data_IF_223019206146
#
_entry.id   IF_223019206146
#
_cell.length_a   1.000
_cell.length_b   1.000
_cell.length_c   1.000
_cell.angle_alpha   90.00
_cell.angle_beta   90.00
_cell.angle_gamma   90.00
#
_symmetry.space_group_name_H-M   'P 1'
#
loop_
_entity.id
_entity.type
_entity.pdbx_description
1 polymer ?
#
# COMPACT_ATOMS: atom_id res chain seq x y z
N UNK A 1 -11.02 -6.07 21.33
CA UNK A 1 -10.40 -8.03 21.39
C UNK A 1 -9.29 -7.90 20.98
N UNK A 2 -8.03 -8.36 21.17
CA UNK A 2 -7.11 -8.66 21.12
C UNK A 2 -6.84 -10.07 20.29
N UNK A 3 -6.02 -9.67 18.94
CA UNK A 3 -6.07 -11.16 18.28
C UNK A 3 -5.67 -12.45 18.55
N UNK A 4 -5.05 -12.17 19.64
CA UNK A 4 -4.27 -13.73 20.22
C UNK A 4 -5.00 -14.67 20.80
N UNK A 5 -6.52 -13.61 21.47
CA UNK A 5 -7.49 -14.76 22.37
C UNK A 5 -8.26 -15.76 21.50
N UNK A 6 -8.34 -15.96 20.03
CA UNK A 6 -8.91 -16.34 18.98
C UNK A 6 -7.75 -17.85 18.89
N UNK A 7 -6.46 -17.44 18.85
CA UNK A 7 -5.61 -18.88 18.65
C UNK A 7 -6.00 -19.99 19.56
N UNK A 8 -6.05 -19.63 20.95
CA UNK A 8 -6.83 -21.06 21.66
C UNK A 8 -8.16 -21.91 21.33
N UNK A 9 -9.06 -20.95 20.96
CA UNK A 9 -10.37 -21.32 20.59
C UNK A 9 -10.18 -21.98 19.03
N UNK A 10 -9.69 -21.39 18.05
CA UNK A 10 -9.28 -22.16 16.55
C UNK A 10 -8.23 -23.37 17.04
N UNK A 11 -7.88 -23.43 18.08
CA UNK A 11 -6.61 -24.25 18.36
C UNK A 11 -7.70 -25.56 19.01
N UNK A 12 -8.38 -25.25 19.90
CA UNK A 12 -9.34 -26.51 19.95
C UNK A 12 -10.14 -27.46 19.11
N UNK A 13 -10.65 -26.43 17.96
CA UNK A 13 -11.75 -27.04 17.22
C UNK A 13 -10.58 -27.97 16.39
N UNK A 14 -9.18 -27.38 15.64
CA UNK A 14 -8.50 -28.19 15.03
C UNK A 14 -7.91 -29.36 14.83
N UNK A 15 -7.91 -29.94 16.76
CA UNK A 15 -7.69 -30.98 17.18
C UNK A 15 -8.54 -32.21 16.81
N UNK A 16 -9.69 -31.92 16.28
CA UNK A 16 -10.88 -33.15 16.37
C UNK A 16 -10.43 -34.15 14.88
N UNK A 17 -9.52 -33.80 13.72
CA UNK A 17 -9.77 -34.36 12.68
C UNK A 17 -8.98 -35.47 12.17
N UNK A 18 -8.15 -35.95 12.79
CA UNK A 18 -7.10 -36.84 12.64
C UNK A 18 -7.13 -38.34 12.63
N UNK A 19 -8.02 -39.01 13.25
CA UNK A 19 -8.00 -40.73 13.61
C UNK A 19 -7.76 -41.50 12.60
N UNK A 20 -6.43 -42.00 12.44
CA UNK A 20 -6.22 -43.01 11.44
C UNK A 20 -4.49 -43.88 11.42
N UNK A 21 -3.61 -42.79 12.36
CA UNK A 21 -2.45 -43.31 12.20
C UNK A 21 -2.21 -44.05 13.41
N UNK A 22 -1.38 -44.49 13.67
CA UNK A 22 -0.64 -45.87 15.03
C UNK A 22 0.03 -44.77 15.63
N UNK A 23 -0.49 -44.30 17.03
CA UNK A 23 0.24 -43.79 18.16
C UNK A 23 1.41 -43.62 18.25
N UNK A 24 2.41 -42.51 18.02
CA UNK A 24 3.46 -42.82 18.62
C UNK A 24 3.50 -42.28 20.23
N UNK A 25 3.79 -43.16 21.18
CA UNK A 25 3.70 -42.90 22.39
C UNK A 25 4.78 -41.44 22.42
N UNK A 26 4.68 -40.55 23.14
CA UNK A 26 5.64 -39.72 24.12
C UNK A 26 5.16 -37.76 24.45
N UNK A 27 4.27 -37.16 23.63
CA UNK A 27 3.90 -36.06 23.46
C UNK A 27 2.50 -36.28 22.97
N UNK A 28 1.23 -35.68 23.92
CA UNK A 28 0.31 -34.85 22.66
C UNK A 28 0.49 -33.58 22.67
N UNK A 29 1.67 -33.32 21.54
CA UNK A 29 2.13 -32.24 21.25
C UNK A 29 1.29 -31.77 20.14
N UNK A 30 0.58 -30.36 20.01
CA UNK A 30 0.58 -30.16 18.73
C UNK A 30 0.82 -30.27 17.07
N UNK A 31 -0.03 -30.63 16.81
CA UNK A 31 1.00 -30.95 15.32
C UNK A 31 1.56 -29.53 14.43
N UNK A 32 2.32 -29.38 14.20
CA UNK A 32 2.67 -28.01 13.32
C UNK A 32 2.03 -27.30 12.67
N UNK A 33 1.04 -28.52 11.78
CA UNK A 33 0.19 -28.49 10.74
C UNK A 33 -1.01 -27.64 11.34
N UNK A 34 -1.36 -28.33 12.74
CA UNK A 34 -2.68 -28.09 13.47
C UNK A 34 -2.82 -26.30 13.87
N UNK A 35 -1.19 -26.12 14.56
CA UNK A 35 -0.97 -24.63 15.03
C UNK A 35 -1.53 -23.68 14.13
N UNK A 36 -0.69 -23.79 12.37
CA UNK A 36 -0.98 -23.14 11.00
C UNK A 36 -2.13 -22.73 10.92
N UNK A 37 -3.19 -24.01 10.74
CA UNK A 37 -4.44 -24.08 10.59
C UNK A 37 -5.16 -22.72 11.70
N UNK A 38 -4.51 -23.01 13.24
CA UNK A 38 -4.95 -22.36 14.14
C UNK A 38 -4.90 -20.63 13.77
N UNK A 39 -4.01 -20.42 13.89
CA UNK A 39 -2.88 -19.37 13.23
C UNK A 39 -3.84 -18.31 11.96
N UNK A 40 -3.90 -19.62 11.04
CA UNK A 40 -4.82 -18.79 9.81
C UNK A 40 -5.86 -18.39 10.46
N UNK A 41 -6.79 -19.29 10.11
CA UNK A 41 -8.03 -19.47 10.79
C UNK A 41 -8.44 -18.35 12.05
N UNK A 42 -7.63 -18.37 12.61
CA UNK A 42 -7.88 -16.97 14.15
C UNK A 42 -7.39 -15.70 13.64
N UNK A 43 -6.45 -15.56 12.60
CA UNK A 43 -6.30 -14.37 12.45
C UNK A 43 -7.06 -14.36 11.36
N UNK A 44 -7.86 -15.09 10.60
CA UNK A 44 -8.46 -14.42 9.16
C UNK A 44 -10.14 -13.84 9.96
N UNK A 45 -10.54 -15.11 11.32
CA UNK A 45 -11.52 -14.12 11.93
C UNK A 45 -11.74 -13.17 12.83
N UNK A 46 -10.35 -12.74 13.21
CA UNK A 46 -9.91 -11.85 13.94
C UNK A 46 -10.26 -10.36 13.04
N UNK A 47 -9.64 -10.29 11.47
CA UNK A 47 -9.59 -9.55 10.54
C UNK A 47 -11.30 -9.07 10.11
N UNK A 48 -12.07 -10.04 10.04
CA UNK A 48 -13.45 -10.13 10.18
C UNK A 48 -14.38 -9.36 10.54
N UNK A 49 -13.65 -9.25 11.75
CA UNK A 49 -14.23 -8.61 13.03
C UNK A 49 -13.53 -7.15 13.28
N UNK A 50 -12.47 -6.65 12.58
CA UNK A 50 -12.40 -5.27 12.28
C UNK A 50 -13.33 -4.41 11.53
N UNK A 51 -13.14 -3.52 12.23
CA UNK A 51 -14.42 -2.39 11.30
C UNK A 51 -14.21 -1.68 10.05
N UNK A 52 -12.90 -1.28 9.93
CA UNK A 52 -11.82 -0.92 8.94
C UNK A 52 -11.00 -1.86 8.21
N UNK A 53 -10.70 -1.88 7.12
CA UNK A 53 -10.33 -3.02 6.38
C UNK A 53 -9.06 -2.47 5.66
N UNK A 54 -7.82 -2.79 6.02
CA UNK A 54 -6.64 -2.17 4.69
C UNK A 54 -5.92 -3.92 4.60
N UNK A 55 -5.19 -3.34 3.40
CA UNK A 55 -4.73 -4.97 2.71
C UNK A 55 -3.78 -5.23 3.32
N UNK A 56 -2.89 -4.29 4.16
CA UNK A 56 -1.62 -5.00 4.82
C UNK A 56 -2.19 -5.74 6.00
N UNK A 57 -3.60 -5.89 6.37
CA UNK A 57 -3.94 -6.77 7.62
C UNK A 57 -3.46 -8.20 7.31
N UNK A 58 -3.63 -8.50 6.29
CA UNK A 58 -3.52 -10.11 5.58
C UNK A 58 -1.90 -10.29 5.66
N UNK A 59 -0.79 -9.32 5.51
CA UNK A 59 0.63 -9.68 6.12
C UNK A 59 0.57 -10.75 6.94
N UNK A 60 0.45 -10.85 7.99
CA UNK A 60 0.62 -12.25 9.07
C UNK A 60 -0.27 -13.45 8.57
N UNK A 61 -1.12 -13.56 7.79
CA UNK A 61 -1.61 -14.83 7.33
C UNK A 61 -0.94 -15.31 5.78
N UNK A 62 -0.60 -14.57 5.37
CA UNK A 62 0.53 -15.16 4.47
C UNK A 62 1.52 -16.23 4.72
N UNK A 63 2.21 -15.95 5.84
CA UNK A 63 3.30 -16.59 6.40
C UNK A 63 2.42 -18.13 6.78
N UNK A 64 1.64 -18.45 7.63
CA UNK A 64 1.14 -19.61 7.76
C UNK A 64 0.63 -20.38 6.49
N UNK A 65 -0.32 -19.28 5.51
CA UNK A 65 -0.99 -19.85 4.43
C UNK A 65 0.27 -20.09 3.39
N UNK A 66 1.43 -19.75 3.54
CA UNK A 66 2.99 -20.33 2.66
C UNK A 66 3.48 -21.37 2.92
N UNK A 67 3.38 -21.57 4.34
CA UNK A 67 4.03 -22.90 5.19
C UNK A 67 2.59 -24.14 4.53
N UNK A 68 1.87 -23.99 5.00
CA UNK A 68 0.41 -24.88 4.70
C UNK A 68 0.66 -25.08 2.97
N UNK A 69 0.89 -24.63 1.92
CA UNK A 69 0.95 -24.82 0.95
C UNK A 69 2.30 -25.39 0.31
N UNK A 70 3.22 -25.30 0.61
CA UNK A 70 5.00 -25.89 0.80
C UNK A 70 4.24 -27.60 1.51
N UNK A 71 3.47 -27.38 2.66
CA UNK A 71 3.44 -28.73 3.02
C UNK A 71 2.54 -29.98 1.90
N UNK A 72 1.53 -29.16 1.42
CA UNK A 72 0.77 -29.86 0.45
C UNK A 72 1.54 -29.67 -0.75
N UNK A 73 2.26 -29.33 -1.71
CA UNK A 73 2.77 -29.05 -2.53
C UNK A 73 3.73 -30.24 -2.49
N UNK A 74 4.52 -30.49 -1.19
CA UNK A 74 5.37 -31.78 -1.12
C UNK A 74 4.78 -32.88 -0.77
N UNK A 75 3.80 -33.45 -0.74
CA UNK A 75 2.62 -34.52 -0.34
C UNK A 75 1.93 -34.51 -1.90
N UNK A 76 1.43 -33.28 -2.38
CA UNK A 76 0.79 -33.54 -3.65
C UNK A 76 1.54 -34.27 -4.35
N UNK A 77 0.32 -35.51 -5.64
CA UNK A 77 1.02 -35.62 -6.87
C UNK A 77 1.77 -34.84 -8.00
N UNK A 78 2.87 -35.79 -8.53
CA UNK A 78 3.82 -34.64 -9.29
C UNK A 78 3.05 -34.22 -10.12
N UNK A 79 1.94 -34.61 -11.08
CA UNK A 79 1.78 -33.58 -12.22
C UNK A 79 0.66 -32.53 -11.50
N UNK A 80 0.05 -32.70 -10.45
CA UNK A 80 -0.43 -31.79 -9.42
C UNK A 80 0.76 -30.61 -9.56
N UNK A 81 1.60 -30.82 -8.79
CA UNK A 81 2.64 -30.21 -8.11
C UNK A 81 3.23 -29.04 -9.85
N UNK A 82 3.55 -29.82 -10.67
CA UNK A 82 3.80 -29.11 -12.14
C UNK A 82 2.78 -28.22 -12.60
N UNK A 83 1.57 -28.93 -12.41
CA UNK A 83 0.54 -27.99 -12.72
C UNK A 83 0.22 -26.55 -12.63
N UNK A 84 0.65 -26.43 -10.56
CA UNK A 84 0.65 -25.71 -10.09
C UNK A 84 1.91 -24.76 -10.52
N UNK A 85 3.02 -24.94 -10.19
CA UNK A 85 3.92 -24.64 -11.07
C UNK A 85 3.94 -23.51 -11.78
N UNK A 86 3.09 -24.39 -12.89
CA UNK A 86 3.25 -23.71 -14.44
C UNK A 86 2.06 -22.90 -14.25
N UNK A 87 0.89 -22.78 -13.36
CA UNK A 87 0.04 -21.79 -13.31
C UNK A 87 0.66 -20.83 -12.15
N UNK A 88 1.03 -20.83 -11.11
CA UNK A 88 2.29 -19.85 -10.81
C UNK A 88 3.21 -19.23 -11.12
N UNK A 89 3.92 -19.72 -11.97
CA UNK A 89 4.53 -18.72 -12.79
C UNK A 89 3.81 -18.47 -14.07
N UNK A 90 2.94 -18.88 -14.89
CA UNK A 90 1.77 -17.51 -15.51
C UNK A 90 1.77 -16.65 -15.28
N UNK A 91 1.53 -16.69 -14.02
CA UNK A 91 0.60 -15.78 -12.81
C UNK A 91 1.69 -14.61 -13.29
N UNK A 92 3.16 -15.21 -12.61
CA UNK A 92 4.02 -13.61 -12.58
C UNK A 92 4.60 -13.60 -13.78
N UNK A 93 4.73 -14.45 -14.84
CA UNK A 93 4.58 -14.05 -15.92
C UNK A 93 4.03 -12.76 -16.73
N UNK A 94 2.21 -12.98 -16.70
CA UNK A 94 1.16 -12.01 -16.75
C UNK A 94 1.76 -10.45 -15.80
N UNK A 95 1.58 -11.02 -14.69
CA UNK A 95 2.25 -9.58 -13.77
C UNK A 95 3.71 -8.63 -14.20
N UNK A 96 4.48 -10.01 -14.62
CA UNK A 96 5.79 -8.89 -15.35
C UNK A 96 5.24 -8.31 -16.76
N UNK A 97 4.17 -8.92 -17.70
CA UNK A 97 4.00 -7.91 -18.61
C UNK A 97 3.04 -7.22 -18.65
N UNK A 98 2.56 -6.81 -17.36
CA UNK A 98 1.52 -5.88 -16.70
C UNK A 98 2.34 -4.87 -16.49
N UNK A 99 3.73 -4.91 -15.54
CA UNK A 99 4.49 -4.08 -15.14
C UNK A 99 5.34 -3.11 -16.49
N UNK A 100 5.78 -4.55 -17.08
CA UNK A 100 6.18 -3.41 -18.48
C UNK A 100 5.25 -2.57 -19.60
N UNK A 101 3.77 -3.12 -19.47
CA UNK A 101 2.78 -2.35 -20.46
C UNK A 101 2.73 -0.80 -19.32
N UNK A 102 3.09 -1.06 -17.85
CA UNK A 102 2.46 0.19 -17.30
C UNK A 102 3.04 1.72 -17.57
N UNK A 103 3.99 1.83 -17.91
CA UNK A 103 4.47 3.39 -18.88
C UNK A 103 3.63 3.32 -19.49
N UNK A 104 3.04 3.00 -20.30
CA UNK A 104 1.92 3.25 -21.27
C UNK A 104 0.61 3.95 -20.77
N UNK A 105 0.22 3.03 -19.87
CA UNK A 105 -1.00 3.05 -19.21
C UNK A 105 -0.79 4.14 -18.02
N UNK A 106 0.39 4.86 -17.47
CA UNK A 106 0.43 5.77 -16.61
C UNK A 106 -0.54 6.92 -16.82
N UNK A 107 -1.25 7.80 -16.02
CA UNK A 107 -2.09 8.89 -15.89
C UNK A 107 -1.33 9.97 -15.69
N UNK A 108 0.17 9.16 -14.99
CA UNK A 108 0.60 10.21 -14.04
C UNK A 108 1.84 11.31 -14.65
N UNK A 109 1.93 12.42 -14.58
CA UNK A 109 2.69 12.98 -15.65
C UNK A 109 4.33 12.69 -14.81
N UNK A 110 4.86 11.32 -14.87
CA UNK A 110 6.23 11.02 -14.22
C UNK A 110 6.79 9.79 -14.76
N UNK A 111 7.45 10.00 -15.46
CA UNK A 111 8.29 8.36 -15.70
C UNK A 111 8.33 7.42 -14.24
N UNK A 112 8.24 5.89 -15.07
CA UNK A 112 7.79 5.17 -14.06
C UNK A 112 9.03 4.31 -14.36
N UNK A 113 10.13 4.72 -13.77
CA UNK A 113 11.51 4.37 -13.38
C UNK A 113 11.78 2.95 -12.92
N UNK A 114 12.41 2.20 -13.32
CA UNK A 114 12.96 0.56 -13.21
C UNK A 114 11.42 -0.01 -13.26
N UNK A 115 10.02 0.14 -14.05
CA UNK A 115 9.16 -0.74 -14.38
C UNK A 115 9.28 -1.57 -14.89
N UNK A 116 10.18 -1.28 -16.08
CA UNK A 116 10.15 -2.74 -17.20
C UNK A 116 10.98 -3.46 -16.50
N UNK A 117 12.04 -2.97 -15.62
CA UNK A 117 13.30 -4.37 -15.21
C UNK A 117 12.93 -5.01 -13.99
N UNK A 118 11.50 -4.54 -13.43
CA UNK A 118 11.00 -4.98 -12.31
C UNK A 118 9.82 -5.99 -12.82
N UNK A 119 9.13 -5.31 -13.89
CA UNK A 119 8.23 -6.54 -15.03
C UNK A 119 9.54 -7.43 -15.64
N UNK A 120 10.75 -6.97 -16.33
CA UNK A 120 11.50 -8.15 -16.70
C UNK A 120 11.62 -9.33 -15.74
N UNK A 121 12.15 -9.07 -14.36
CA UNK A 121 12.59 -9.53 -13.42
C UNK A 121 11.21 -10.79 -12.99
N UNK A 122 10.10 -10.14 -12.96
CA UNK A 122 9.47 -11.35 -12.79
C UNK A 122 8.57 -12.17 -13.76
N UNK A 123 8.75 -11.51 -14.81
CA UNK A 123 8.55 -12.68 -16.06
C UNK A 123 9.48 -13.80 -16.29
N UNK A 124 10.83 -13.74 -15.97
CA UNK A 124 12.11 -14.30 -16.14
C UNK A 124 12.02 -15.37 -14.98
N UNK A 125 11.35 -14.86 -13.78
CA UNK A 125 11.35 -16.06 -12.73
C UNK A 125 9.69 -16.24 -12.99
N UNK A 126 9.01 -15.81 -13.59
CA UNK A 126 8.00 -17.08 -14.25
C UNK A 126 8.02 -17.77 -14.96
N UNK A 127 9.18 -17.82 -16.13
CA UNK A 127 9.29 -18.49 -17.12
C UNK A 127 10.18 -19.50 -16.85
N UNK A 128 11.27 -19.38 -16.00
CA UNK A 128 12.00 -20.16 -15.28
C UNK A 128 11.26 -21.46 -14.34
N UNK A 129 10.27 -20.73 -13.41
CA UNK A 129 9.50 -21.70 -12.58
C UNK A 129 8.66 -22.68 -13.71
N UNK A 130 8.25 -22.01 -14.79
CA UNK A 130 7.52 -22.95 -15.95
C UNK A 130 8.26 -24.03 -16.12
N UNK A 131 9.54 -23.82 -16.59
CA UNK A 131 10.56 -24.18 -17.16
C UNK A 131 11.14 -25.44 -16.03
N UNK A 132 11.27 -25.33 -14.89
CA UNK A 132 11.58 -26.28 -13.76
C UNK A 132 10.15 -27.03 -13.06
N UNK A 133 9.58 -26.76 -13.44
CA UNK A 133 8.28 -27.10 -12.86
C UNK A 133 8.17 -28.64 -12.53
N UNK A 134 9.04 -29.73 -13.17
CA UNK A 134 9.45 -31.00 -13.29
C UNK A 134 10.27 -31.64 -12.20
N UNK A 135 11.25 -30.36 -11.75
CA UNK A 135 12.51 -30.18 -10.86
C UNK A 135 12.66 -30.47 -9.35
N UNK A 136 11.12 -31.42 -8.88
CA UNK A 136 11.06 -30.68 -7.96
C UNK A 136 10.41 -29.49 -7.09
N UNK A 137 9.75 -29.27 -6.07
CA UNK A 137 9.06 -28.43 -5.96
C UNK A 137 10.21 -26.96 -5.41
N UNK A 138 11.29 -27.36 -4.79
CA UNK A 138 12.20 -26.69 -4.13
C UNK A 138 12.79 -25.55 -5.59
N UNK A 139 13.07 -26.09 -7.35
CA UNK A 139 13.22 -25.78 -7.88
C UNK A 139 12.63 -23.80 -8.48
N UNK A 140 11.72 -24.55 -8.79
CA UNK A 140 10.67 -23.14 -9.32
C UNK A 140 10.25 -22.46 -8.32
N UNK A 141 10.19 -22.85 -7.11
CA UNK A 141 9.69 -21.56 -5.61
C UNK A 141 10.78 -20.81 -5.52
N UNK A 142 12.31 -21.15 -5.66
CA UNK A 142 13.36 -20.52 -5.65
C UNK A 142 13.65 -19.73 -6.92
N UNK A 143 13.30 -19.89 -8.30
CA UNK A 143 13.14 -18.73 -8.88
C UNK A 143 12.13 -17.99 -8.90
N UNK A 144 11.15 -18.19 -8.44
CA UNK A 144 9.75 -17.14 -8.04
C UNK A 144 10.41 -16.31 -6.72
N UNK A 145 11.06 -17.03 -6.01
CA UNK A 145 11.20 -16.11 -4.67
C UNK A 145 12.66 -15.22 -5.04
N UNK A 146 13.97 -15.56 -6.19
CA UNK A 146 14.45 -15.00 -6.49
C UNK A 146 14.04 -13.70 -7.13
N UNK A 147 13.01 -14.14 -8.16
CA UNK A 147 12.36 -13.06 -8.99
C UNK A 147 11.62 -11.79 -7.87
N UNK A 148 10.93 -12.00 -7.01
CA UNK A 148 10.10 -11.69 -6.14
C UNK A 148 11.53 -10.72 -5.51
N UNK A 149 12.07 -10.80 -4.72
CA UNK A 149 13.32 -10.15 -4.20
C UNK A 149 13.97 -9.37 -5.22
N UNK A 150 14.22 -9.90 -6.14
CA UNK A 150 14.78 -8.95 -7.52
C UNK A 150 13.64 -7.73 -7.58
N UNK A 151 12.64 -7.96 -8.00
CA UNK A 151 11.63 -7.07 -8.26
C UNK A 151 11.38 -6.23 -7.14
N UNK A 152 11.03 -6.47 -5.69
CA UNK A 152 10.95 -5.58 -4.57
C UNK A 152 12.27 -4.26 -4.70
N UNK A 153 13.15 -5.14 -4.52
CA UNK A 153 14.41 -4.44 -4.58
C UNK A 153 14.34 -3.36 -6.04
N UNK A 154 13.93 -3.50 -7.22
CA UNK A 154 13.67 -2.75 -8.05
C UNK A 154 12.65 -1.68 -8.13
N UNK A 155 11.35 -2.10 -7.24
CA UNK A 155 10.71 -1.41 -6.95
C UNK A 155 10.91 -0.44 -5.79
N UNK A 156 11.51 -0.57 -5.35
CA UNK A 156 12.57 0.34 -3.89
C UNK A 156 12.97 0.68 -4.55
N UNK A 157 13.82 0.96 -5.01
CA UNK A 157 15.30 1.78 -5.91
C UNK A 157 14.84 2.67 -6.54
N UNK A 158 14.08 2.38 -7.31
CA UNK A 158 13.54 3.43 -8.57
C UNK A 158 11.82 3.31 -8.86
N UNK A 159 11.35 2.65 -9.07
CA UNK A 159 10.33 2.99 -9.14
C UNK A 159 9.31 3.37 -7.93
N UNK A 160 9.49 3.17 -6.39
CA UNK A 160 8.48 4.06 -5.59
C UNK A 160 9.25 5.69 -5.44
N UNK A 161 10.66 5.96 -5.46
CA UNK A 161 11.19 7.09 -6.09
C UNK A 161 10.46 7.79 -7.09
N UNK A 162 10.51 7.37 -7.97
CA UNK A 162 9.91 8.10 -9.20
C UNK A 162 8.15 8.60 -9.28
N UNK A 163 7.42 8.14 -8.03
CA UNK A 163 6.10 8.32 -7.90
C UNK A 163 5.75 9.17 -6.58
N UNK A 164 7.32 9.60 -6.11
CA UNK A 164 7.29 10.12 -4.73
C UNK A 164 6.48 11.88 -5.46
N UNK A 165 7.23 12.30 -6.41
CA UNK A 165 6.65 13.24 -7.14
C UNK A 165 4.76 13.45 -6.94
N UNK A 166 4.16 12.35 -7.02
CA UNK A 166 2.52 12.22 -7.06
C UNK A 166 2.26 11.75 -5.76
N UNK A 167 2.79 10.87 -5.05
CA UNK A 167 1.93 10.35 -4.04
C UNK A 167 2.52 10.50 -2.38
N UNK A 168 3.36 11.35 -2.69
CA UNK A 168 3.99 12.14 -1.35
C UNK A 168 3.46 13.57 -1.30
N UNK A 169 2.77 14.03 -0.42
CA UNK A 169 2.90 15.56 0.15
C UNK A 169 3.90 16.14 0.37
N UNK A 170 5.23 15.84 0.55
CA UNK A 170 6.26 16.48 0.60
C UNK A 170 6.83 17.70 -0.01
N UNK A 171 6.59 17.80 -1.12
CA UNK A 171 6.65 18.51 -2.29
C UNK A 171 6.08 20.12 -1.58
N UNK A 172 4.34 19.37 -1.40
CA UNK A 172 3.81 20.77 -1.52
C UNK A 172 3.90 21.40 0.43
N UNK A 173 3.94 20.03 1.12
CA UNK A 173 4.28 20.58 2.50
C UNK A 173 5.40 21.52 2.81
N UNK A 174 6.79 21.49 2.04
CA UNK A 174 7.96 22.21 1.60
C UNK A 174 7.66 23.37 1.43
N UNK A 175 6.90 23.67 0.30
CA UNK A 175 6.21 25.24 -0.40
C UNK A 175 5.34 25.47 0.54
N UNK A 176 4.30 25.05 1.33
CA UNK A 176 3.96 25.92 2.21
C UNK A 176 4.51 26.13 3.30
N UNK A 177 5.17 24.97 3.92
CA UNK A 177 6.53 25.71 5.07
C UNK A 177 6.74 27.09 5.14
N UNK A 178 7.67 26.92 3.54
CA UNK A 178 8.32 28.12 3.14
C UNK A 178 7.51 29.57 3.46
N UNK A 179 6.33 29.49 2.84
CA UNK A 179 5.24 30.71 2.82
C UNK A 179 4.77 31.11 4.33
N UNK A 180 4.49 29.73 5.69
CA UNK A 180 3.89 29.74 6.63
C UNK A 180 5.79 30.57 7.62
N UNK A 181 6.43 30.08 7.31
CA UNK A 181 7.31 30.81 8.14
C UNK A 181 8.10 31.97 7.22
N UNK A 182 7.90 32.62 6.52
CA UNK A 182 8.73 33.57 5.98
C UNK A 182 7.61 35.09 5.57
N UNK A 183 6.02 34.28 6.34
CA UNK A 183 4.92 35.59 5.90
C UNK A 183 4.68 35.54 7.73
N UNK A 184 5.38 34.36 8.67
CA UNK A 184 4.41 34.09 9.60
C UNK A 184 3.03 33.41 9.59
N UNK A 185 2.62 33.00 8.41
CA UNK A 185 0.93 32.75 8.46
C UNK A 185 0.66 31.07 8.92
N UNK A 186 -0.39 31.24 9.22
CA UNK A 186 -0.97 29.50 10.10
C UNK A 186 -1.01 28.67 8.53
N UNK A 187 -0.50 27.26 8.75
CA UNK A 187 -0.90 26.27 7.42
C UNK A 187 -2.57 25.74 7.59
N UNK A 188 -2.93 25.58 6.83
CA UNK A 188 -4.10 25.00 6.06
C UNK A 188 -4.20 24.27 5.13
N UNK A 189 -4.94 23.25 5.31
CA UNK A 189 -4.85 22.24 4.14
C UNK A 189 -6.72 21.80 3.54
N UNK A 190 -6.90 21.55 2.41
CA UNK A 190 -8.34 21.03 2.01
C UNK A 190 -8.19 19.59 1.40
N UNK A 191 -8.61 18.40 1.95
CA UNK A 191 -8.62 17.05 1.31
C UNK A 191 -7.19 16.47 1.63
N UNK A 192 -6.44 16.38 2.13
CA UNK A 192 -5.31 16.13 2.85
C UNK A 192 -4.94 15.46 3.99
N UNK A 193 -4.20 14.45 3.89
CA UNK A 193 -3.85 13.89 5.11
C UNK A 193 -2.91 14.29 5.97
N UNK A 194 -3.53 15.53 7.01
CA UNK A 194 -3.02 15.72 7.90
C UNK A 194 -1.92 15.57 8.74
N UNK A 195 -1.87 13.67 9.21
CA UNK A 195 -0.70 13.46 9.55
C UNK A 195 0.70 13.76 9.06
N UNK A 196 0.32 13.18 7.37
CA UNK A 196 1.76 13.30 6.68
C UNK A 196 1.80 15.01 6.43
N UNK A 197 1.46 15.72 6.57
CA UNK A 197 1.62 17.20 5.89
C UNK A 197 2.00 17.70 7.30
N UNK A 198 1.67 17.64 8.47
CA UNK A 198 1.98 18.28 9.97
C UNK A 198 3.20 17.27 10.47
N UNK A 199 3.85 16.12 9.72
CA UNK A 199 4.78 15.33 9.54
C UNK A 199 6.12 16.26 8.80
N UNK A 200 5.79 16.78 7.88
CA UNK A 200 6.57 17.39 6.90
C UNK A 200 6.96 18.97 7.14
N UNK A 201 5.85 19.54 7.68
CA UNK A 201 5.56 21.00 8.28
C UNK A 201 6.31 21.03 9.13
N UNK A 202 6.51 20.05 9.82
CA UNK A 202 7.47 20.47 11.67
C UNK A 202 5.97 20.55 12.83
N UNK A 203 5.25 21.27 12.21
CA UNK A 203 3.65 21.95 12.74
C UNK A 203 2.67 21.39 12.52
N UNK A 204 1.51 21.58 12.97
CA UNK A 204 0.21 21.28 13.17
C UNK A 204 -0.24 21.88 11.77
N UNK A 205 -0.94 21.14 11.07
CA UNK A 205 -1.44 21.78 9.65
C UNK A 205 -2.74 20.96 9.28
N UNK A 206 -3.54 21.62 10.23
CA UNK A 206 -5.27 21.38 10.20
C UNK A 206 -5.79 21.33 8.34
N UNK A 207 -6.35 19.88 8.20
CA UNK A 207 -6.77 19.55 6.89
C UNK A 207 -8.27 19.32 7.05
N UNK A 208 -9.00 20.10 6.07
CA UNK A 208 -10.47 20.28 6.15
C UNK A 208 -10.87 18.86 5.30
N UNK A 209 -11.99 18.51 5.58
CA UNK A 209 -13.12 17.54 4.62
C UNK A 209 -13.70 18.08 3.88
N UNK A 210 -14.46 19.23 4.59
CA UNK A 210 -15.42 19.84 4.07
C UNK A 210 -15.28 21.54 3.66
N UNK A 211 -15.74 22.23 2.56
CA UNK A 211 -15.10 23.33 2.17
C UNK A 211 -15.83 24.41 2.44
N UNK A 212 -16.99 24.32 3.62
CA UNK A 212 -17.54 25.52 3.99
C UNK A 212 -16.27 25.75 5.27
N UNK A 213 -16.11 24.53 5.75
CA UNK A 213 -15.65 24.59 6.99
C UNK A 213 -13.68 25.01 6.73
N UNK A 214 -13.41 24.54 5.59
CA UNK A 214 -12.16 25.27 5.25
C UNK A 214 -12.02 26.97 4.91
N UNK A 215 -13.13 27.38 4.11
CA UNK A 215 -13.56 28.86 4.12
C UNK A 215 -13.54 29.45 5.41
N UNK A 216 -14.25 29.14 6.44
CA UNK A 216 -14.38 29.43 7.37
C UNK A 216 -13.20 29.31 8.17
N UNK A 217 -12.19 28.74 8.47
CA UNK A 217 -11.30 28.81 9.28
C UNK A 217 -10.06 29.35 7.91
N UNK A 218 -10.25 29.78 7.14
CA UNK A 218 -9.42 30.90 6.21
C UNK A 218 -9.85 32.37 6.72
N UNK A 219 -11.22 31.91 7.16
CA UNK A 219 -11.46 33.60 7.00
C UNK A 219 -11.40 34.40 8.56
N UNK A 220 -11.44 32.84 9.58
CA UNK A 220 -10.82 33.32 10.94
C UNK A 220 -9.48 33.98 10.93
N UNK A 221 -8.92 33.19 10.29
CA UNK A 221 -7.47 34.03 9.98
C UNK A 221 -6.88 34.84 9.36
N UNK A 222 -8.01 35.37 8.59
CA UNK A 222 -7.61 36.50 7.86
C UNK A 222 -6.80 36.54 6.42
N UNK A 223 -5.26 35.65 6.62
CA UNK A 223 -4.53 35.65 5.79
C UNK A 223 -3.85 34.04 6.25
N UNK A 224 -3.99 33.25 5.48
CA UNK A 224 -3.31 31.89 5.78
C UNK A 224 -2.37 31.26 4.58
N UNK A 225 -1.43 30.19 4.45
CA UNK A 225 -0.85 29.66 3.98
C UNK A 225 -1.68 28.32 3.76
N UNK A 226 -1.63 28.22 2.56
CA UNK A 226 -3.28 27.34 2.40
C UNK A 226 -2.48 26.31 1.13
N UNK A 227 -3.20 25.22 1.12
CA UNK A 227 -2.94 24.06 -0.03
C UNK A 227 -4.67 23.66 -0.39
N UNK A 228 -4.62 24.42 -1.54
CA UNK A 228 -6.09 24.72 -1.96
C UNK A 228 -6.44 23.20 -3.39
N UNK A 229 -7.45 23.09 -3.77
CA UNK A 229 -7.71 22.30 -4.83
C UNK A 229 -7.58 22.96 -5.94
N UNK A 230 -7.25 23.26 -7.28
CA UNK A 230 -6.63 24.04 -8.40
C UNK A 230 -7.71 24.44 -9.24
N UNK A 231 -8.99 22.87 -8.91
CA UNK A 231 -10.10 23.37 -9.44
C UNK A 231 -11.54 24.18 -8.95
N UNK A 232 -11.12 24.83 -7.24
CA UNK A 232 -11.64 25.53 -6.17
C UNK A 232 -10.65 27.30 -6.51
N UNK A 233 -9.80 27.60 -7.21
CA UNK A 233 -9.01 28.64 -7.41
C UNK A 233 -10.19 29.59 -7.73
N UNK A 234 -11.00 29.30 -8.53
CA UNK A 234 -11.73 30.39 -10.08
C UNK A 234 -13.36 30.67 -8.43
N UNK A 235 -13.27 29.70 -7.75
CA UNK A 235 -14.56 29.88 -6.29
C UNK A 235 -14.31 30.68 -5.73
N UNK A 236 -13.08 30.51 -5.18
CA UNK A 236 -11.93 31.44 -3.88
C UNK A 236 -12.29 32.77 -4.46
N UNK A 237 -11.34 32.99 -5.65
CA UNK A 237 -11.21 34.39 -6.41
C UNK A 237 -12.64 35.00 -6.62
N UNK A 238 -14.15 34.55 -6.78
CA UNK A 238 -15.50 34.95 -6.48
C UNK A 238 -15.58 35.11 -5.51
N UNK A 239 -15.14 34.74 -4.13
CA UNK A 239 -16.06 35.14 -2.98
C UNK A 239 -14.49 36.12 -2.55
N UNK A 240 -13.93 36.85 -2.94
CA UNK A 240 -12.96 38.17 -2.86
C UNK A 240 -11.66 37.71 -2.32
N UNK A 241 -11.54 36.36 -2.07
CA UNK A 241 -10.27 35.64 -1.90
C UNK A 241 -9.01 36.35 -3.09
N UNK A 242 -7.34 37.08 -2.13
CA UNK A 242 -6.46 37.03 -3.31
C UNK A 242 -5.56 35.71 -3.06
N UNK A 243 -5.39 35.04 -3.84
CA UNK A 243 -4.64 34.12 -4.15
C UNK A 243 -2.59 33.72 -5.12
N UNK A 244 -1.91 33.76 -4.04
CA UNK A 244 -0.68 33.90 -4.45
C UNK A 244 -0.03 33.08 -4.52
N UNK A 245 0.06 32.22 -5.71
CA UNK A 245 0.72 30.54 -5.49
C UNK A 245 2.17 30.72 -5.61
N UNK A 246 2.48 29.77 -4.54
CA UNK A 246 4.05 29.22 -5.06
C UNK A 246 4.11 28.12 -5.57
N UNK A 247 3.02 27.38 -5.72
CA UNK A 247 3.59 26.02 -6.49
C UNK A 247 2.36 25.24 -6.73
N UNK A 248 2.36 24.79 -7.72
CA UNK A 248 1.37 23.79 -8.56
C UNK A 248 2.27 22.20 -8.45
N UNK A 249 0.71 21.49 -7.61
CA UNK A 249 1.20 19.66 -7.13
C UNK A 249 0.18 18.75 -7.74
N UNK A 250 0.45 17.54 -8.29
CA UNK A 250 0.14 16.71 -8.73
C UNK A 250 -0.21 15.80 -7.49
N UNK A 251 -1.32 15.39 -6.50
CA UNK A 251 -1.24 14.52 -5.93
C UNK A 251 -2.66 13.97 -6.15
N UNK A 252 -2.28 12.21 -6.18
CA UNK A 252 -3.27 11.15 -6.49
C UNK A 252 -4.42 11.56 -7.72
N UNK A 253 -3.63 12.50 -8.73
CA UNK A 253 -4.70 12.80 -9.99
C UNK A 253 -5.28 13.72 -9.82
N UNK A 254 -5.49 14.48 -8.52
CA UNK A 254 -5.45 15.70 -8.48
C UNK A 254 -4.83 17.09 -8.34
N UNK A 255 -4.92 18.33 -8.78
CA UNK A 255 -3.88 19.16 -8.84
C UNK A 255 -4.44 20.28 -7.28
N UNK A 256 -3.59 20.41 -7.08
CA UNK A 256 -3.62 21.34 -5.49
C UNK A 256 -2.28 22.43 -6.12
N UNK A 257 -2.73 23.83 -5.23
CA UNK A 257 -2.03 24.83 -5.06
C UNK A 257 -1.46 25.26 -3.83
N UNK A 258 -0.02 25.03 -3.53
CA UNK A 258 0.39 25.95 -2.26
C UNK A 258 0.40 27.30 -2.78
N UNK A 259 -0.07 28.02 -1.54
CA UNK A 259 -0.39 29.86 -1.65
C UNK A 259 -0.47 29.85 -0.79
N UNK A 260 -0.30 31.35 -0.78
CA UNK A 260 -0.92 32.33 0.19
C UNK A 260 -2.00 33.10 0.07
N UNK A 261 -3.43 32.81 0.65
CA UNK A 261 -4.35 33.85 0.75
C UNK A 261 -4.76 34.54 1.61
N UNK A 262 -5.66 35.21 1.36
CA UNK A 262 -5.94 36.60 1.95
C UNK A 262 -7.52 37.03 1.50
N UNK A 263 -8.99 37.51 2.32
CA UNK A 263 -9.47 38.04 2.09
C UNK A 263 -9.47 39.53 2.13
N UNK A 264 -10.23 40.00 0.88
CA UNK A 264 -9.85 40.96 0.66
C UNK A 264 -11.15 41.89 1.71
N UNK A 265 -10.66 42.92 2.20
CA UNK A 265 -11.54 43.65 3.02
C UNK A 265 -13.42 44.21 2.19
N UNK A 266 -13.04 45.03 0.64
CA UNK A 266 -13.72 45.26 -0.21
C UNK A 266 -14.88 44.59 -0.54
N UNK A 267 -15.01 43.30 -0.24
CA UNK A 267 -15.65 42.03 -1.07
C UNK A 267 -17.33 42.05 -0.92
N UNK A 268 -17.29 42.48 -0.12
CA UNK A 268 -19.37 42.34 0.52
C UNK A 268 -20.16 43.18 -0.30
#
# INVERSE_FOLDING_TARGET
MLPWTAIPVAAALAGRGQTGGKPQSGRRGWSARSFLWAAMGGGFLTLCAVGEKHEYYLLPLLAPASALAAFWLETANPRVSERFWAAAGAIFLLIGAACAALPLANPYPVELEGAEWAGAALALGGAAAIGWRGRGAWAPQAALLAAATVWIGIATAWTMPSLDPVFSPRAMALALERIAREEGLEPIAFHLDEGALSYYLRRPCPSHEDWEAFLAAAERLGAAAAIVPLDRRGEMESLGWRIEPAGEFCQAGAYYLAARIEKRPDAE
#
